data_IF_650672980891
#
_entry.id   IF_650672980891
#
_cell.length_a   1.000
_cell.length_b   1.000
_cell.length_c   1.000
_cell.angle_alpha   90.00
_cell.angle_beta   90.00
_cell.angle_gamma   90.00
#
_symmetry.space_group_name_H-M   'P 1'
#
loop_
_entity.id
_entity.type
_entity.pdbx_description
1 polymer ?
#
# COMPACT_ATOMS: atom_id res chain seq x y z
N UNK A 1 28.61 -6.27 -5.75
CA UNK A 1 26.74 -6.14 -4.70
C UNK A 1 26.30 -7.17 -5.15
N UNK A 2 25.32 -7.82 -4.49
CA UNK A 2 24.67 -8.94 -4.32
C UNK A 2 23.45 -9.06 -5.81
N UNK A 3 23.69 -10.29 -6.38
CA UNK A 3 22.86 -10.96 -7.10
C UNK A 3 21.10 -11.04 -7.06
N UNK A 4 20.64 -10.26 -7.88
CA UNK A 4 18.89 -10.44 -7.28
C UNK A 4 18.21 -10.93 -8.41
N UNK A 5 17.36 -11.90 -8.30
CA UNK A 5 16.41 -12.98 -9.56
C UNK A 5 15.27 -12.57 -8.93
N UNK A 6 14.18 -11.73 -9.63
CA UNK A 6 12.72 -11.71 -9.47
C UNK A 6 12.39 -13.27 -10.03
N UNK A 7 11.23 -13.66 -8.86
CA UNK A 7 10.49 -14.79 -9.91
C UNK A 7 9.25 -13.89 -9.95
N UNK A 8 8.16 -13.51 -10.94
CA UNK A 8 7.04 -13.16 -10.93
C UNK A 8 6.18 -14.20 -11.63
N UNK A 9 4.85 -14.74 -10.84
CA UNK A 9 3.94 -15.60 -11.18
C UNK A 9 3.38 -14.69 -11.99
N UNK A 10 2.85 -13.72 -12.46
CA UNK A 10 2.06 -12.88 -13.89
C UNK A 10 3.07 -12.87 -14.93
N UNK A 11 2.39 -12.39 -15.87
CA UNK A 11 2.97 -12.13 -17.14
C UNK A 11 3.99 -10.62 -16.89
N UNK A 12 3.65 -10.24 -16.37
CA UNK A 12 4.27 -8.66 -15.45
C UNK A 12 4.55 -8.16 -14.57
N UNK A 13 5.21 -7.75 -13.85
CA UNK A 13 4.76 -6.43 -12.69
C UNK A 13 3.88 -5.99 -12.10
N UNK A 14 3.13 -5.84 -11.05
CA UNK A 14 2.05 -5.21 -11.04
C UNK A 14 0.65 -5.39 -10.86
N UNK A 15 0.78 -6.97 -11.57
CA UNK A 15 -0.99 -7.31 -11.78
C UNK A 15 -1.48 -8.02 -10.45
N UNK A 16 -1.52 -7.68 -9.19
CA UNK A 16 -1.57 -7.78 -8.06
C UNK A 16 -2.63 -6.34 -7.74
N UNK A 17 -2.68 -6.42 -6.01
CA UNK A 17 -3.20 -4.99 -5.41
C UNK A 17 -2.13 -3.88 -6.33
N UNK A 18 -1.34 -3.92 -6.83
CA UNK A 18 -0.96 -2.78 -7.46
C UNK A 18 -0.74 -2.34 -8.73
N UNK A 19 -1.99 -3.33 -9.24
CA UNK A 19 -2.57 -2.78 -10.65
C UNK A 19 -3.75 -1.79 -10.96
N UNK A 20 -3.09 -0.80 -9.40
CA UNK A 20 -4.70 0.67 -8.75
C UNK A 20 -3.84 1.91 -10.41
N UNK A 21 -4.79 2.33 -10.97
CA UNK A 21 -4.25 3.45 -11.32
C UNK A 21 -3.55 4.92 -10.88
N UNK A 22 -4.72 4.99 -9.75
CA UNK A 22 -4.25 5.80 -8.53
C UNK A 22 -3.92 5.42 -7.30
N UNK A 23 -3.40 5.62 -6.42
CA UNK A 23 -3.31 5.51 -4.45
C UNK A 23 -2.94 6.24 -4.00
N UNK A 24 -3.62 6.50 -2.88
CA UNK A 24 -3.90 7.57 -2.36
C UNK A 24 -2.19 7.32 -0.93
N UNK A 25 -1.25 8.18 -0.86
CA UNK A 25 0.03 8.27 -0.04
C UNK A 25 -0.17 9.16 0.89
N UNK A 26 -0.56 8.57 2.30
CA UNK A 26 -0.67 9.94 3.34
C UNK A 26 -0.08 8.84 4.46
N UNK A 27 0.30 9.08 5.91
CA UNK A 27 0.48 8.71 6.89
C UNK A 27 -1.01 8.72 8.11
N UNK A 28 -1.02 7.73 8.45
CA UNK A 28 -1.94 7.35 9.26
C UNK A 28 -1.61 8.07 11.25
N UNK A 29 -1.85 9.35 11.14
CA UNK A 29 -1.84 9.70 12.24
C UNK A 29 -2.57 9.61 13.60
N UNK A 30 -2.70 9.27 14.49
CA UNK A 30 -3.12 8.78 15.85
C UNK A 30 -3.70 10.30 16.77
N UNK A 31 -4.19 10.42 17.59
CA UNK A 31 -4.52 11.91 18.39
C UNK A 31 -3.46 12.09 19.54
N UNK A 32 -3.25 11.04 19.84
CA UNK A 32 -1.43 10.98 20.26
C UNK A 32 -0.37 10.28 19.72
N UNK A 33 0.89 10.65 20.38
CA UNK A 33 1.95 9.94 20.08
C UNK A 33 2.29 8.28 20.13
N UNK A 34 2.36 7.59 19.31
CA UNK A 34 2.40 6.28 19.63
C UNK A 34 3.36 5.68 18.69
N UNK A 35 4.77 4.56 19.15
CA UNK A 35 4.92 3.96 18.14
C UNK A 35 4.69 3.35 17.25
N UNK A 36 3.33 3.55 17.33
CA UNK A 36 3.15 2.86 15.42
C UNK A 36 2.85 3.83 14.86
N UNK A 37 2.45 5.09 15.27
CA UNK A 37 1.94 6.44 14.56
C UNK A 37 3.36 7.32 14.17
N UNK A 38 4.39 7.20 14.92
CA UNK A 38 5.61 7.68 14.68
C UNK A 38 6.46 6.80 13.37
N UNK A 39 5.73 5.13 13.55
CA UNK A 39 6.33 4.37 12.53
C UNK A 39 5.65 4.70 10.76
N UNK A 40 4.38 5.29 11.25
CA UNK A 40 3.62 6.24 9.93
C UNK A 40 4.21 6.73 9.64
N UNK A 41 4.57 7.84 10.28
CA UNK A 41 5.69 9.21 9.88
C UNK A 41 7.09 8.81 9.37
N UNK A 42 7.60 8.24 9.79
CA UNK A 42 8.83 7.77 9.37
C UNK A 42 8.92 7.05 8.03
N UNK A 43 7.77 6.20 7.55
CA UNK A 43 7.29 5.60 6.62
C UNK A 43 6.88 6.55 5.51
N UNK A 44 6.51 7.63 5.59
CA UNK A 44 5.23 8.81 5.54
C UNK A 44 6.93 9.38 4.49
N UNK A 45 7.88 9.79 5.24
CA UNK A 45 9.26 10.74 4.47
C UNK A 45 10.09 9.67 4.11
N UNK A 46 9.77 8.78 4.62
CA UNK A 46 10.73 7.76 3.32
C UNK A 46 10.35 7.34 2.13
N UNK A 47 8.77 7.06 1.96
CA UNK A 47 8.25 6.75 0.86
C UNK A 47 8.64 8.64 -0.28
N UNK A 48 8.26 9.45 0.62
CA UNK A 48 8.65 10.79 -0.32
C UNK A 48 9.78 10.75 -0.74
N UNK A 49 10.46 10.47 -0.21
CA UNK A 49 12.06 10.60 -0.35
C UNK A 49 12.50 9.91 -1.58
N UNK A 50 11.91 8.27 -1.22
CA UNK A 50 12.09 7.64 -2.02
C UNK A 50 11.05 7.71 -3.66
N UNK A 51 10.22 8.04 -3.70
CA UNK A 51 10.04 8.83 -5.08
C UNK A 51 10.32 9.62 -6.02
N UNK A 52 10.52 10.35 -4.61
CA UNK A 52 11.52 11.64 -5.36
C UNK A 52 12.58 11.20 -5.87
N UNK A 53 13.25 10.49 -5.34
CA UNK A 53 15.02 10.23 -5.60
C UNK A 53 14.72 9.50 -7.52
N UNK A 54 13.48 8.08 -7.06
CA UNK A 54 13.24 7.42 -8.52
C UNK A 54 13.13 8.39 -9.68
N UNK A 55 12.49 9.22 -9.30
CA UNK A 55 11.79 10.44 -10.59
C UNK A 55 13.06 11.46 -10.51
N UNK A 56 13.92 11.80 -9.88
CA UNK A 56 15.76 12.33 -9.90
C UNK A 56 16.24 11.40 -10.93
N UNK A 57 16.08 9.99 -10.94
CA UNK A 57 17.18 8.83 -11.34
C UNK A 57 16.45 8.67 -12.67
N UNK A 58 15.37 9.39 -13.25
CA UNK A 58 14.72 8.99 -14.47
C UNK A 58 13.48 8.20 -14.51
N UNK A 59 13.21 8.06 -13.63
CA UNK A 59 11.73 6.93 -13.82
C UNK A 59 10.48 7.58 -14.18
N UNK A 60 10.06 7.73 -14.92
CA UNK A 60 9.13 7.87 -15.40
C UNK A 60 7.56 7.37 -14.78
N UNK A 61 6.74 7.78 -13.72
CA UNK A 61 5.47 7.28 -13.43
C UNK A 61 4.72 8.63 -12.98
N UNK A 62 3.25 8.84 -12.79
CA UNK A 62 2.61 9.73 -12.43
C UNK A 62 2.53 9.58 -10.86
N UNK A 63 2.74 11.21 -10.00
CA UNK A 63 3.08 11.19 -8.95
C UNK A 63 2.37 12.81 -8.28
N UNK A 64 1.54 12.75 -7.56
CA UNK A 64 1.08 14.19 -7.16
C UNK A 64 0.70 13.90 -5.33
N UNK A 65 1.86 15.39 -5.14
CA UNK A 65 1.74 15.99 -3.75
C UNK A 65 0.85 16.61 -3.42
N UNK A 66 -0.40 16.61 -4.06
CA UNK A 66 -1.62 17.29 -3.93
C UNK A 66 -1.88 17.67 -2.43
N UNK A 67 -1.94 16.91 -1.74
CA UNK A 67 -2.72 16.84 -0.54
C UNK A 67 -3.48 15.86 -0.41
N UNK A 68 -3.86 15.53 1.04
CA UNK A 68 -5.26 14.71 1.04
C UNK A 68 -6.64 15.12 2.40
N UNK A 69 -7.33 15.06 1.97
CA UNK A 69 -8.72 15.85 2.73
C UNK A 69 -9.43 14.43 3.17
N UNK A 70 -8.82 14.41 4.79
CA UNK A 70 -9.77 13.33 5.15
C UNK A 70 -10.98 13.47 6.05
N UNK A 71 -12.19 13.77 5.43
CA UNK A 71 -13.16 14.13 5.58
C UNK A 71 -14.16 13.97 7.07
N UNK A 72 -14.53 14.50 7.71
CA UNK A 72 -15.69 14.14 9.22
C UNK A 72 -16.91 14.00 8.92
N UNK A 73 -16.97 12.66 7.62
CA UNK A 73 -18.37 11.95 7.23
C UNK A 73 -18.93 11.42 8.08
N UNK A 74 -18.64 11.11 9.43
CA UNK A 74 -19.72 10.50 10.59
C UNK A 74 -19.00 11.35 11.96
N UNK A 75 -20.19 11.52 12.59
CA UNK A 75 -20.03 11.63 14.28
C UNK A 75 -18.67 11.52 14.73
N UNK A 76 -18.35 10.54 14.31
CA UNK A 76 -17.12 9.18 15.31
C UNK A 76 -15.93 10.04 14.76
N UNK A 77 -16.00 10.21 13.34
CA UNK A 77 -14.69 10.40 12.83
C UNK A 77 -14.85 12.00 12.95
N UNK A 78 -15.56 12.86 13.17
CA UNK A 78 -15.43 14.62 13.60
C UNK A 78 -15.07 14.97 14.96
N UNK A 79 -15.67 13.56 16.16
CA UNK A 79 -14.98 13.79 17.32
C UNK A 79 -13.48 13.64 17.36
N UNK A 80 -13.10 12.46 17.09
CA UNK A 80 -11.82 11.92 16.40
C UNK A 80 -11.06 13.46 15.54
N UNK A 81 -11.31 13.83 15.08
CA UNK A 81 -10.64 14.88 14.52
C UNK A 81 -10.78 15.95 15.20
N UNK A 82 -11.24 16.59 15.98
CA UNK A 82 -11.33 17.25 16.97
C UNK A 82 -9.99 16.95 18.01
N UNK A 83 -10.60 15.80 18.42
CA UNK A 83 -9.57 15.17 19.54
C UNK A 83 -8.28 15.45 19.29
N UNK A 84 -7.78 15.42 18.19
CA UNK A 84 -6.38 15.41 17.33
C UNK A 84 -6.38 16.89 17.50
N UNK A 85 -7.18 17.62 17.35
CA UNK A 85 -6.85 19.55 17.17
C UNK A 85 -6.60 20.27 18.25
N UNK A 86 -6.99 19.62 19.38
CA UNK A 86 -6.87 19.95 20.60
C UNK A 86 -5.82 18.86 21.53
N UNK A 87 -5.49 18.01 21.02
CA UNK A 87 -3.82 17.65 21.61
C UNK A 87 -2.79 18.37 20.72
N UNK A 88 -3.17 18.80 19.37
CA UNK A 88 -1.73 19.75 19.28
C UNK A 88 -0.90 19.15 18.98
N UNK A 89 -0.37 17.74 18.82
CA UNK A 89 0.97 16.40 18.51
C UNK A 89 1.27 16.63 17.27
N UNK A 90 0.50 17.10 16.49
CA UNK A 90 1.69 17.26 15.11
C UNK A 90 1.70 18.32 14.54
N UNK A 91 2.77 18.82 13.67
CA UNK A 91 2.93 20.03 13.18
C UNK A 91 1.94 20.58 11.83
N UNK A 92 1.83 21.76 11.57
CA UNK A 92 1.08 21.87 10.31
C UNK A 92 1.08 21.83 9.16
N UNK A 93 2.39 21.69 8.84
CA UNK A 93 3.32 20.94 7.63
C UNK A 93 2.26 19.57 7.55
N UNK A 94 2.23 18.86 8.32
CA UNK A 94 1.86 17.57 8.34
C UNK A 94 0.40 17.73 8.38
N UNK A 95 -0.23 18.10 8.80
CA UNK A 95 -2.02 18.08 9.72
C UNK A 95 -2.41 19.27 9.56
N UNK A 96 -3.27 19.54 9.02
CA UNK A 96 -4.38 21.19 9.26
C UNK A 96 -5.86 20.39 9.17
N UNK A 97 -6.35 21.58 10.46
CA UNK A 97 -8.06 21.35 10.42
C UNK A 97 -8.53 22.36 9.74
N UNK A 98 -9.31 22.10 8.90
CA UNK A 98 -10.06 22.60 7.80
C UNK A 98 -11.65 22.67 8.06
N UNK A 99 -12.44 23.51 8.11
CA UNK A 99 -13.85 23.74 7.75
C UNK A 99 -14.24 23.40 6.86
N UNK A 100 -15.74 23.47 6.27
CA UNK A 100 -16.06 22.81 5.10
C UNK A 100 -16.13 24.09 3.80
N UNK A 101 -15.81 25.86 4.15
CA UNK A 101 -15.64 26.60 3.59
C UNK A 101 -14.28 25.80 2.84
N UNK A 102 -12.81 25.97 3.94
CA UNK A 102 -11.38 26.01 3.90
C UNK A 102 -11.60 24.26 2.90
N UNK A 103 -12.08 23.35 3.23
CA UNK A 103 -11.97 22.05 2.39
C UNK A 103 -12.60 22.24 0.99
N UNK A 104 -13.96 22.97 0.80
CA UNK A 104 -14.44 23.13 -0.56
C UNK A 104 -13.31 23.91 -1.62
N UNK A 105 -12.60 24.66 -0.70
CA UNK A 105 -11.46 26.03 -1.38
C UNK A 105 -10.21 25.06 -1.86
N UNK A 106 -9.55 23.91 -0.66
CA UNK A 106 -8.86 23.28 -0.89
C UNK A 106 -8.76 22.17 -1.97
N UNK A 107 -10.18 21.38 -2.13
CA UNK A 107 -10.79 20.45 -3.11
C UNK A 107 -11.10 20.90 -4.33
N UNK A 108 -11.38 22.20 -4.40
CA UNK A 108 -11.80 22.73 -6.18
C UNK A 108 -13.25 22.22 -6.39
N UNK A 109 -14.04 21.51 -5.42
CA UNK A 109 -15.54 21.26 -5.48
C UNK A 109 -15.94 21.56 -3.83
N UNK A 110 -17.37 21.85 -4.33
CA UNK A 110 -18.25 22.18 -3.16
C UNK A 110 -17.92 20.70 -2.13
N UNK A 111 -18.19 21.31 -1.14
CA UNK A 111 -18.49 19.79 0.02
C UNK A 111 -18.74 20.47 1.55
N UNK A 112 -19.68 19.68 2.22
CA UNK A 112 -20.51 20.44 3.21
C UNK A 112 -19.72 20.12 4.81
N UNK A 113 -18.92 19.28 4.45
CA UNK A 113 -18.05 18.68 5.64
C UNK A 113 -16.40 19.39 5.45
N UNK A 114 -16.18 19.69 6.53
CA UNK A 114 -14.46 19.92 6.94
C UNK A 114 -13.93 18.19 7.25
N UNK A 115 -12.54 18.87 7.47
CA UNK A 115 -12.26 17.51 8.03
C UNK A 115 -10.46 17.70 8.62
N UNK A 116 -9.54 17.10 8.57
CA UNK A 116 -8.01 16.89 8.15
C UNK A 116 -7.68 17.39 7.06
N UNK A 117 -7.00 17.84 6.72
CA UNK A 117 -5.80 17.96 5.39
C UNK A 117 -4.43 17.95 6.03
N UNK A 118 -4.09 16.78 5.10
CA UNK A 118 -2.57 16.50 5.08
C UNK A 118 -1.82 17.15 3.60
N UNK A 119 -0.96 18.22 4.09
CA UNK A 119 -0.34 19.22 2.60
C UNK A 119 0.53 18.53 1.51
N UNK A 120 1.30 17.67 2.71
CA UNK A 120 1.84 17.06 2.03
C UNK A 120 2.36 15.10 1.63
N UNK A 121 0.77 15.12 1.48
CA UNK A 121 0.37 13.76 1.23
C UNK A 121 -0.26 13.99 -0.55
N UNK A 122 -0.57 12.94 -0.60
CA UNK A 122 -0.79 12.92 -2.20
C UNK A 122 -1.73 11.48 -2.69
N UNK A 123 -1.17 11.26 -4.36
CA UNK A 123 -0.86 10.12 -4.79
C UNK A 123 -0.42 9.73 -5.78
N UNK A 124 -0.10 8.14 -6.22
CA UNK A 124 1.00 7.78 -7.27
C UNK A 124 0.19 6.86 -8.20
N UNK A 125 0.53 6.74 -9.10
CA UNK A 125 0.56 5.12 -10.12
C UNK A 125 0.61 4.53 -10.01
N UNK A 126 0.74 3.17 -8.99
CA UNK A 126 1.30 2.25 -8.14
C UNK A 126 1.87 1.16 -9.49
N UNK A 127 1.41 0.75 -10.56
CA UNK A 127 1.23 0.11 -11.72
C UNK A 127 2.26 0.65 -12.47
N UNK A 128 2.37 2.28 -12.75
CA UNK A 128 3.36 2.78 -13.81
C UNK A 128 4.77 2.48 -13.02
N UNK A 129 4.28 3.11 -11.85
CA UNK A 129 5.89 3.14 -10.77
C UNK A 129 6.28 1.44 -10.81
N UNK A 130 5.78 0.53 -10.58
CA UNK A 130 6.37 -0.65 -10.50
C UNK A 130 7.05 -0.77 -12.06
N UNK A 131 6.53 -0.62 -12.65
CA UNK A 131 6.98 -0.78 -14.06
C UNK A 131 8.18 -0.13 -14.42
N UNK A 132 7.68 1.10 -14.17
CA UNK A 132 8.98 2.07 -14.28
C UNK A 132 10.53 1.46 -13.67
N UNK A 133 10.19 0.73 -12.40
CA UNK A 133 11.32 0.66 -11.68
C UNK A 133 11.95 -0.55 -11.57
N UNK A 134 11.22 -1.27 -12.59
CA UNK A 134 11.22 -2.81 -13.18
C UNK A 134 12.18 -2.59 -14.30
N UNK A 135 11.56 -1.83 -15.30
CA UNK A 135 12.65 -1.07 -16.33
C UNK A 135 13.43 -0.78 -15.99
N UNK A 136 14.23 0.01 -14.94
CA UNK A 136 15.16 0.65 -14.67
C UNK A 136 16.26 -0.26 -13.63
N UNK A 137 15.82 -0.88 -13.25
CA UNK A 137 16.41 -2.14 -12.77
C UNK A 137 17.01 -3.33 -13.72
N UNK A 138 16.02 -3.39 -14.71
CA UNK A 138 16.71 -4.45 -15.78
C UNK A 138 17.59 -4.16 -16.78
N UNK A 139 18.42 -2.74 -16.88
CA UNK A 139 19.42 -2.21 -17.23
C UNK A 139 20.81 -2.75 -15.94
N UNK A 140 20.35 -2.48 -14.65
CA UNK A 140 21.46 -2.68 -13.44
C UNK A 140 21.99 -3.61 -13.65
N UNK A 141 22.94 -4.40 -13.66
CA UNK A 141 24.08 -5.59 -13.45
C UNK A 141 23.53 -6.03 -12.27
N UNK A 142 23.30 -7.47 -12.45
CA UNK A 142 23.45 -8.56 -11.14
C UNK A 142 21.66 -8.32 -10.93
N UNK A 143 20.95 -7.94 -11.54
CA UNK A 143 19.64 -7.68 -11.36
C UNK A 143 19.34 -9.08 -12.97
N UNK A 144 18.02 -9.75 -12.57
CA UNK A 144 17.25 -10.44 -13.40
C UNK A 144 15.85 -10.83 -13.11
N UNK A 145 15.19 -11.08 -14.18
CA UNK A 145 13.87 -11.29 -13.52
C UNK A 145 12.82 -12.78 -14.41
N UNK A 146 12.25 -13.30 -13.78
CA UNK A 146 11.22 -14.17 -14.64
C UNK A 146 9.92 -13.91 -14.64
N UNK A 147 9.18 -13.82 -15.30
CA UNK A 147 7.85 -13.69 -15.42
C UNK A 147 6.74 -15.30 -15.94
N UNK A 148 5.56 -15.45 -15.16
CA UNK A 148 5.12 -16.87 -15.42
C UNK A 148 5.68 -17.94 -14.77
N UNK A 149 6.35 -17.60 -13.91
CA UNK A 149 7.51 -18.13 -12.96
C UNK A 149 6.66 -18.11 -10.98
N UNK A 150 5.57 -18.62 -11.39
CA UNK A 150 4.74 -19.37 -10.11
C UNK A 150 6.05 -20.05 -8.97
N UNK A 151 6.18 -19.90 -8.37
CA UNK A 151 6.88 -20.74 -6.92
C UNK A 151 5.80 -21.59 -6.17
N UNK A 152 5.55 -22.53 -6.53
CA UNK A 152 5.16 -23.53 -5.83
C UNK A 152 4.97 -24.09 -4.26
N UNK A 153 6.37 -24.62 -4.38
CA UNK A 153 6.99 -24.90 -2.76
C UNK A 153 8.63 -24.80 -2.68
N UNK A 154 8.74 -24.27 -1.55
CA UNK A 154 10.30 -24.05 -1.08
C UNK A 154 10.70 -25.42 -0.15
N UNK A 155 11.72 -25.63 -0.80
CA UNK A 155 12.68 -27.13 0.11
C UNK A 155 13.44 -26.24 0.52
N UNK A 156 13.77 -26.17 1.82
CA UNK A 156 15.60 -26.01 2.34
C UNK A 156 16.52 -26.77 2.03
N UNK A 157 17.62 -26.44 1.77
CA UNK A 157 18.92 -26.83 1.96
C UNK A 157 19.84 -26.46 2.82
N UNK A 158 20.91 -27.61 3.13
CA UNK A 158 22.02 -27.34 3.71
C UNK A 158 22.47 -25.71 4.11
N UNK A 159 22.96 -24.94 2.51
CA UNK A 159 23.22 -23.38 2.26
C UNK A 159 22.26 -22.80 1.64
N UNK A 160 21.13 -23.30 1.43
CA UNK A 160 19.94 -21.93 0.42
C UNK A 160 18.65 -22.65 0.25
N UNK A 161 18.47 -22.14 -0.87
CA UNK A 161 17.06 -22.22 -0.47
C UNK A 161 16.81 -23.41 -2.31
N UNK A 162 16.01 -24.36 -2.18
CA UNK A 162 14.91 -24.69 -3.52
C UNK A 162 13.33 -24.42 -4.07
N UNK A 163 13.87 -24.20 -5.06
CA UNK A 163 12.35 -23.05 -5.53
C UNK A 163 11.81 -24.30 -6.65
N UNK A 164 10.91 -24.82 -6.22
CA UNK A 164 10.14 -25.68 -7.22
C UNK A 164 8.71 -24.86 -8.20
N UNK A 165 8.72 -25.07 -9.39
CA UNK A 165 7.94 -24.27 -9.92
C UNK A 165 7.17 -25.15 -10.69
N UNK A 166 5.96 -24.61 -12.08
CA UNK A 166 5.24 -25.79 -12.54
C UNK A 166 6.21 -26.55 -13.30
N UNK A 167 7.27 -26.25 -14.06
CA UNK A 167 8.35 -26.22 -15.20
C UNK A 167 9.57 -26.24 -14.81
N UNK A 168 10.63 -25.67 -13.63
CA UNK A 168 11.47 -26.19 -12.98
C UNK A 168 12.06 -25.77 -12.42
N UNK A 169 13.20 -25.96 -11.37
CA UNK A 169 13.83 -25.71 -10.18
C UNK A 169 14.73 -24.84 -10.30
N UNK A 170 14.81 -23.92 -9.20
CA UNK A 170 15.71 -22.73 -9.22
C UNK A 170 16.32 -23.25 -7.79
N UNK A 171 17.31 -22.45 -7.43
CA UNK A 171 18.25 -22.48 -6.31
C UNK A 171 18.85 -20.96 -5.93
N UNK A 172 18.80 -20.81 -4.56
CA UNK A 172 18.68 -19.07 -4.34
C UNK A 172 19.53 -19.61 -2.65
N UNK A 173 20.64 -18.32 -2.33
CA UNK A 173 21.47 -18.85 -1.26
C UNK A 173 20.73 -18.00 -0.18
N UNK A 174 20.10 -17.21 -0.32
CA UNK A 174 19.21 -16.31 0.28
C UNK A 174 17.21 -16.35 -0.47
N UNK A 175 16.43 -16.35 0.30
CA UNK A 175 15.07 -15.66 -0.17
C UNK A 175 14.44 -15.06 0.26
N UNK A 176 14.03 -13.99 -0.58
CA UNK A 176 12.71 -13.01 0.00
C UNK A 176 11.64 -13.06 -0.40
N UNK A 177 10.22 -13.21 0.04
CA UNK A 177 8.95 -13.39 0.12
C UNK A 177 8.54 -12.31 -0.21
N UNK A 178 8.13 -11.86 -1.40
CA UNK A 178 7.20 -10.47 -1.49
C UNK A 178 6.17 -10.97 -2.22
N UNK A 179 5.36 -12.55 -2.03
CA UNK A 179 3.89 -12.91 -2.85
C UNK A 179 2.92 -11.92 -2.61
N UNK A 180 2.64 -10.80 -1.65
CA UNK A 180 1.51 -10.45 -1.11
C UNK A 180 0.51 -11.11 -0.81
N UNK A 181 -0.67 -12.04 -0.89
CA UNK A 181 -2.19 -11.85 -0.68
C UNK A 181 -1.84 -13.62 -0.74
N UNK A 182 -0.70 -14.37 -1.46
CA UNK A 182 -0.47 -15.76 -2.04
C UNK A 182 0.66 -16.19 -0.91
N UNK A 183 0.94 -15.65 0.19
CA UNK A 183 1.92 -16.15 1.06
C UNK A 183 1.73 -17.63 1.74
N UNK A 184 0.39 -17.50 2.35
CA UNK A 184 -0.28 -18.68 3.13
C UNK A 184 -0.17 -19.86 2.31
N UNK A 185 -0.44 -19.47 1.09
CA UNK A 185 -0.42 -20.91 -0.11
C UNK A 185 0.87 -21.74 -0.07
N UNK A 186 2.02 -21.01 0.32
CA UNK A 186 3.74 -21.74 0.51
C UNK A 186 3.72 -22.09 1.92
N UNK A 187 3.51 -23.12 2.32
CA UNK A 187 3.83 -24.01 3.31
C UNK A 187 4.35 -23.94 5.03
N UNK A 188 5.69 -23.35 4.35
CA UNK A 188 6.15 -22.81 5.99
C UNK A 188 5.58 -21.33 6.23
N UNK A 189 4.77 -20.70 5.91
CA UNK A 189 3.60 -19.51 5.92
C UNK A 189 2.80 -19.96 6.27
N UNK A 190 2.16 -20.75 6.04
CA UNK A 190 0.28 -21.22 6.28
C UNK A 190 -0.17 -21.08 7.53
N UNK A 191 0.86 -20.78 8.46
CA UNK A 191 0.42 -20.68 10.21
C UNK A 191 0.02 -18.71 10.14
N UNK A 192 1.03 -18.05 9.29
CA UNK A 192 0.94 -16.86 9.54
C UNK A 192 -0.88 -16.31 9.46
N UNK A 193 -0.93 -15.33 10.52
CA UNK A 193 -2.30 -14.29 10.05
C UNK A 193 -2.27 -13.38 9.03
N UNK A 194 -2.43 -13.66 7.72
CA UNK A 194 -1.94 -13.38 6.61
C UNK A 194 -3.46 -13.27 5.78
N UNK A 195 -4.62 -12.61 5.91
CA UNK A 195 -5.61 -12.62 5.27
C UNK A 195 -5.52 -12.10 4.09
N UNK A 196 -6.26 -12.12 2.88
CA UNK A 196 -6.64 -12.41 1.42
C UNK A 196 -8.19 -11.56 1.68
N UNK A 197 -7.54 -9.85 1.29
CA UNK A 197 -9.03 -9.05 1.46
C UNK A 197 -9.29 -8.63 -0.17
N UNK A 198 -10.22 -9.15 -0.92
CA UNK A 198 -10.51 -8.77 -1.93
C UNK A 198 -11.08 -7.01 -1.73
N UNK A 199 -10.68 -6.31 -3.24
CA UNK A 199 -11.09 -5.26 -3.15
C UNK A 199 -11.03 -4.66 -4.40
N UNK A 200 -12.26 -4.06 -4.96
CA UNK A 200 -12.46 -3.28 -6.48
C UNK A 200 -12.08 -1.80 -6.10
N UNK A 201 -11.41 -1.31 -6.91
CA UNK A 201 -11.98 0.15 -7.04
C UNK A 201 -12.23 0.53 -8.93
N UNK A 202 -13.55 1.26 -8.85
CA UNK A 202 -13.76 1.83 -10.22
C UNK A 202 -13.13 3.30 -10.85
N UNK A 203 -12.74 3.18 -11.98
CA UNK A 203 -12.56 4.29 -12.35
C UNK A 203 -13.66 5.05 -13.19
N UNK A 204 -13.64 6.57 -12.89
CA UNK A 204 -15.33 6.84 -13.53
C UNK A 204 -14.83 8.53 -14.18
N UNK A 205 -15.20 8.55 -15.35
CA UNK A 205 -15.28 10.08 -16.14
C UNK A 205 -16.39 10.70 -15.25
N UNK A 206 -16.29 11.73 -14.94
CA UNK A 206 -17.34 13.00 -13.71
C UNK A 206 -16.74 14.51 -14.10
N UNK A 207 -17.49 15.06 -15.25
CA UNK A 207 -17.17 16.38 -15.75
C UNK A 207 -17.02 17.24 -14.59
N UNK A 208 -18.28 17.08 -14.02
CA UNK A 208 -18.46 17.98 -12.30
C UNK A 208 -17.21 18.27 -11.83
N UNK A 209 -16.16 16.81 -11.82
CA UNK A 209 -14.90 16.88 -11.22
C UNK A 209 -13.70 17.20 -12.00
N UNK A 210 -14.00 18.18 -12.64
CA UNK A 210 -12.61 18.56 -13.30
C UNK A 210 -12.15 19.36 -12.11
N UNK A 211 -12.85 20.24 -11.73
CA UNK A 211 -11.97 21.37 -10.71
C UNK A 211 -10.87 20.60 -9.60
N UNK A 212 -11.61 19.02 -9.40
CA UNK A 212 -10.91 18.29 -8.34
C UNK A 212 -8.85 18.42 -7.96
N UNK A 213 -8.68 18.86 -7.29
CA UNK A 213 -7.10 19.57 -6.89
C UNK A 213 -6.90 18.01 -5.59
N UNK A 214 -7.27 17.88 -5.03
CA UNK A 214 -6.95 17.12 -4.05
C UNK A 214 -7.68 15.31 -3.74
N UNK A 215 -6.73 14.57 -3.59
CA UNK A 215 -7.34 13.32 -2.89
C UNK A 215 -8.52 13.53 -1.97
N UNK A 216 -9.59 13.20 -2.13
CA UNK A 216 -10.40 13.04 -0.65
C UNK A 216 -10.62 11.71 0.07
N UNK A 217 -10.31 11.32 1.22
CA UNK A 217 -10.68 10.23 1.48
C UNK A 217 -11.84 10.27 2.55
N UNK A 218 -12.50 9.59 3.03
CA UNK A 218 -14.04 8.97 3.49
C UNK A 218 -14.03 7.59 4.27
N UNK A 219 -14.64 7.10 4.23
CA UNK A 219 -14.90 5.08 4.16
C UNK A 219 -13.72 4.87 3.08
N UNK A 220 -13.66 5.26 2.00
CA UNK A 220 -13.39 5.30 0.72
C UNK A 220 -11.96 6.18 0.68
N UNK A 221 -12.20 6.24 -1.02
CA UNK A 221 -10.98 7.62 -1.55
C UNK A 221 -12.07 7.98 -2.77
N UNK A 222 -11.38 9.36 -2.91
CA UNK A 222 -11.38 9.69 -4.58
C UNK A 222 -10.43 10.67 -5.03
N UNK A 223 -9.88 10.42 -6.21
CA UNK A 223 -8.89 10.67 -6.38
C UNK A 223 -8.59 12.19 -7.63
N UNK A 224 -8.15 13.04 -7.97
CA UNK A 224 -8.11 13.74 -8.93
C UNK A 224 -8.05 12.86 -9.82
N UNK A 225 -8.70 13.80 -11.19
CA UNK A 225 -8.70 12.62 -12.53
C UNK A 225 -7.29 12.99 -12.99
N UNK A 226 -6.46 11.73 -13.59
CA UNK A 226 -5.49 11.25 -14.35
C UNK A 226 -5.78 10.77 -15.26
N UNK A 227 -5.27 10.98 -16.52
CA UNK A 227 -6.13 10.95 -18.26
C UNK A 227 -7.44 10.39 -18.03
N UNK A 228 -8.12 11.56 -17.53
CA UNK A 228 -9.87 11.81 -17.81
C UNK A 228 -10.24 11.39 -16.98
N UNK A 229 -9.69 10.32 -15.94
CA UNK A 229 -10.42 9.31 -15.03
C UNK A 229 -9.64 9.23 -13.48
N UNK A 230 -11.00 9.64 -12.56
CA UNK A 230 -10.69 9.59 -11.22
C UNK A 230 -10.62 8.07 -10.91
N UNK A 231 -10.37 7.83 -9.78
CA UNK A 231 -10.40 6.50 -8.81
C UNK A 231 -11.05 6.80 -7.53
N UNK A 232 -12.17 5.81 -7.56
CA UNK A 232 -13.37 6.18 -6.24
C UNK A 232 -13.08 4.34 -5.80
N UNK A 233 -13.19 4.17 -4.98
CA UNK A 233 -13.10 3.49 -3.69
C UNK A 233 -12.55 2.86 -2.42
N UNK A 234 -12.71 1.64 -1.64
CA UNK A 234 -12.64 0.77 -2.77
C UNK A 234 -13.43 -0.46 -1.65
N UNK A 235 -14.69 -1.13 -2.61
CA UNK A 235 -14.95 -2.29 -1.72
C UNK A 235 -13.88 -3.36 -1.07
N UNK A 236 -14.51 -3.97 0.23
CA UNK A 236 -13.95 -4.47 0.84
C UNK A 236 -14.56 -6.28 1.48
N UNK A 237 -14.08 -7.63 0.80
CA UNK A 237 -14.69 -8.39 0.70
C UNK A 237 -13.52 -9.39 1.10
N UNK A 238 -14.02 -9.96 2.56
CA UNK A 238 -13.37 -10.67 2.85
C UNK A 238 -13.79 -12.31 2.94
N UNK A 239 -14.51 -12.77 2.40
CA UNK A 239 -15.33 -14.11 1.89
C UNK A 239 -14.71 -14.21 0.49
N UNK A 240 -14.78 -13.31 -0.35
CA UNK A 240 -14.10 -13.80 -1.67
C UNK A 240 -13.24 -14.49 -2.05
N UNK A 241 -13.32 -15.36 -3.14
CA UNK A 241 -12.19 -16.65 -3.68
C UNK A 241 -11.53 -16.04 -4.63
N UNK A 242 -12.20 -15.33 -5.68
CA UNK A 242 -11.38 -14.85 -6.51
C UNK A 242 -11.67 -12.96 -6.64
N UNK A 243 -10.59 -12.66 -7.45
CA UNK A 243 -10.61 -11.14 -7.58
C UNK A 243 -11.36 -11.00 -9.17
N UNK A 244 -12.87 -11.53 -9.65
CA UNK A 244 -13.50 -11.24 -10.22
C UNK A 244 -14.16 -9.87 -10.30
N UNK A 245 -13.97 -8.73 -11.31
CA UNK A 245 -14.94 -7.88 -11.48
C UNK A 245 -15.91 -7.94 -11.28
N UNK A 246 -17.04 -7.05 -10.18
CA UNK A 246 -18.40 -7.04 -10.02
C UNK A 246 -19.16 -5.67 -10.64
N UNK A 247 -19.92 -5.65 -11.05
CA UNK A 247 -20.83 -4.50 -11.46
C UNK A 247 -21.35 -4.06 -10.16
N UNK A 248 -21.65 -4.67 -9.39
CA UNK A 248 -22.24 -4.58 -7.87
C UNK A 248 -21.57 -3.75 -6.89
N UNK A 249 -20.01 -3.86 -6.84
CA UNK A 249 -18.85 -3.52 -6.64
C UNK A 249 -18.79 -1.63 -6.85
N UNK A 250 -19.20 -1.73 -8.03
CA UNK A 250 -19.03 -0.43 -8.93
C UNK A 250 -20.10 0.73 -7.99
N UNK A 251 -21.42 -0.14 -8.48
CA UNK A 251 -22.52 0.33 -7.75
C UNK A 251 -22.40 0.99 -6.05
N UNK A 252 -21.86 0.11 -5.71
CA UNK A 252 -21.06 -0.20 -4.10
C UNK A 252 -20.42 1.53 -3.78
N UNK A 253 -19.34 1.57 -4.63
CA UNK A 253 -17.98 2.56 -4.71
C UNK A 253 -18.81 3.90 -5.07
N UNK A 254 -19.87 3.59 -5.75
CA UNK A 254 -20.61 5.55 -6.19
C UNK A 254 -21.64 5.81 -5.07
N UNK A 255 -22.17 4.44 -4.41
CA UNK A 255 -23.41 4.59 -3.78
C UNK A 255 -22.75 5.12 -2.24
N UNK A 256 -21.70 4.63 -2.07
CA UNK A 256 -20.63 5.21 -0.85
C UNK A 256 -20.00 6.38 -1.07
N UNK A 257 -19.80 6.77 -1.99
CA UNK A 257 -19.05 8.11 -2.06
C UNK A 257 -20.49 8.99 -2.20
N UNK A 258 -21.48 8.80 -2.56
CA UNK A 258 -22.55 9.86 -2.29
C UNK A 258 -23.12 10.16 -1.26
N UNK A 259 -22.97 8.31 -0.46
CA UNK A 259 -23.48 8.78 0.77
C UNK A 259 -22.50 9.35 2.09
N UNK A 260 -21.63 9.37 1.90
CA UNK A 260 -20.06 10.10 2.42
C UNK A 260 -20.04 11.15 2.42
N UNK A 261 -20.12 11.72 1.28
CA UNK A 261 -20.12 13.14 1.02
C UNK A 261 -21.15 13.93 1.00
N UNK A 262 -22.25 13.29 1.37
CA UNK A 262 -23.79 13.57 1.40
C UNK A 262 -24.44 13.93 0.30
N UNK A 263 -24.31 13.55 -0.77
CA UNK A 263 -24.93 13.59 -2.56
C UNK A 263 -24.52 14.74 -2.53
N UNK A 264 -23.14 15.63 -2.74
CA UNK A 264 -23.25 16.62 -3.99
C UNK A 264 -23.53 16.74 -5.29
N UNK A 265 -23.66 17.74 -5.71
CA UNK A 265 -24.63 18.12 -6.61
C UNK A 265 -23.33 16.94 -8.31
N UNK A 266 -22.73 17.44 -7.87
CA UNK A 266 -21.29 16.92 -8.64
C UNK A 266 -21.20 15.47 -9.07
N UNK A 267 -21.65 14.81 -7.93
CA UNK A 267 -21.59 12.95 -7.58
C UNK A 267 -22.86 12.64 -7.95
N UNK A 268 -23.85 13.43 -9.27
CA UNK A 268 -25.30 12.74 -9.67
C UNK A 268 -24.63 12.51 -11.00
N UNK A 269 -23.24 12.89 -11.81
CA UNK A 269 -23.29 12.26 -13.34
C UNK A 269 -21.45 11.70 -13.35
N UNK A 270 -21.93 10.57 -12.59
CA UNK A 270 -20.28 9.25 -12.44
C UNK A 270 -20.77 8.47 -13.22
N UNK A 271 -20.03 8.13 -14.32
CA UNK A 271 -20.01 7.41 -15.23
C UNK A 271 -18.98 5.81 -15.34
N UNK A 272 -19.19 4.90 -14.67
CA UNK A 272 -17.55 4.04 -14.78
C UNK A 272 -17.15 3.81 -16.07
N UNK A 273 -16.39 3.85 -16.17
CA UNK A 273 -15.54 3.50 -17.38
C UNK A 273 -14.36 2.28 -17.19
N UNK A 274 -14.20 1.77 -15.77
CA UNK A 274 -13.71 0.66 -15.71
C UNK A 274 -13.02 0.06 -14.27
N UNK A 275 -12.56 -0.70 -14.41
CA UNK A 275 -12.42 -1.11 -13.13
C UNK A 275 -11.46 -2.34 -12.42
N UNK A 276 -10.78 -1.76 -11.17
CA UNK A 276 -10.03 -3.42 -10.81
C UNK A 276 -9.98 -3.95 -9.59
N UNK A 277 -9.96 -5.49 -9.72
CA UNK A 277 -10.26 -5.98 -8.70
C UNK A 277 -8.90 -6.46 -7.94
N UNK A 278 -8.64 -6.90 -6.69
CA UNK A 278 -7.32 -7.56 -6.16
C UNK A 278 -7.25 -7.83 -4.83
N UNK A 279 -6.36 -8.84 -4.36
CA UNK A 279 -6.60 -9.22 -3.22
C UNK A 279 -5.11 -8.48 -2.59
N UNK A 280 -5.68 -7.36 -1.38
CA UNK A 280 -4.94 -7.48 -0.66
C UNK A 280 -4.53 -8.26 0.64
N UNK A 281 -3.18 -8.53 1.28
CA UNK A 281 -2.56 -9.15 1.99
C UNK A 281 -2.59 -8.20 3.44
N UNK A 282 -3.43 -8.43 4.14
CA UNK A 282 -3.73 -8.13 5.31
C UNK A 282 -3.38 -8.67 6.61
N UNK A 283 -2.73 -8.21 7.73
CA UNK A 283 -2.38 -8.91 9.25
C UNK A 283 -3.78 -7.87 10.19
N UNK A 284 -3.83 -8.98 11.36
CA UNK A 284 -4.82 -8.11 12.30
C UNK A 284 -4.13 -6.74 12.89
N UNK A 285 -3.08 -6.77 13.57
CA UNK A 285 -2.48 -5.43 13.55
C UNK A 285 -2.36 -4.43 12.71
N UNK A 286 -2.88 -4.55 11.52
CA UNK A 286 -2.72 -3.36 10.14
C UNK A 286 -1.13 -3.13 10.15
N UNK A 287 -0.18 -3.55 10.52
CA UNK A 287 1.10 -3.66 10.57
C UNK A 287 1.53 -4.30 10.10
N UNK A 288 2.36 -4.47 8.65
CA UNK A 288 3.06 -5.22 8.17
C UNK A 288 4.47 -6.33 8.31
N UNK A 289 4.30 -6.96 7.23
CA UNK A 289 5.63 -8.25 7.80
C UNK A 289 6.89 -7.94 7.52
N UNK A 290 7.43 -7.82 8.12
CA UNK A 290 9.04 -7.52 7.02
C UNK A 290 10.15 -7.64 8.00
N UNK A 291 11.26 -8.21 7.59
CA UNK A 291 12.61 -8.92 8.17
C UNK A 291 12.65 -10.62 8.33
N UNK A 292 13.75 -10.97 8.86
CA UNK A 292 13.94 -12.07 8.94
C UNK A 292 12.95 -13.37 9.31
N UNK A 293 12.79 -14.26 8.62
CA UNK A 293 11.79 -14.98 9.21
C UNK A 293 12.81 -16.45 10.02
N UNK A 294 12.13 -16.86 10.82
CA UNK A 294 12.84 -17.94 11.45
C UNK A 294 12.26 -19.63 11.68
N UNK A 295 12.61 -19.98 10.22
CA UNK A 295 11.97 -21.60 10.14
C UNK A 295 13.06 -22.13 10.55
N UNK A 296 12.74 -23.42 11.72
CA UNK A 296 13.83 -24.15 12.54
C UNK A 296 14.32 -25.27 11.58
N UNK A 297 13.89 -25.46 10.71
CA UNK A 297 14.21 -26.77 9.58
C UNK A 297 14.83 -26.01 8.46
N UNK A 298 15.44 -24.65 8.42
CA UNK A 298 16.07 -24.18 7.04
C UNK A 298 17.32 -23.23 8.07
N UNK A 299 18.60 -23.47 7.74
CA UNK A 299 19.63 -22.78 8.39
C UNK A 299 19.51 -21.43 7.55
N UNK A 300 19.47 -21.67 6.10
CA UNK A 300 19.56 -20.53 4.96
C UNK A 300 18.91 -19.10 5.84
N UNK A 301 18.63 -18.00 5.15
CA UNK A 301 18.26 -16.48 5.70
C UNK A 301 17.00 -16.87 4.52
N UNK A 302 15.89 -16.81 5.41
CA UNK A 302 14.68 -16.23 5.14
C UNK A 302 14.08 -15.59 5.59
N UNK A 303 13.70 -13.94 4.23
CA UNK A 303 13.31 -12.71 4.88
C UNK A 303 11.42 -12.97 4.40
N UNK A 304 10.43 -11.60 4.89
CA UNK A 304 9.48 -11.41 4.29
C UNK A 304 9.58 -9.86 3.79
N UNK A 305 8.56 -9.21 2.60
CA UNK A 305 8.31 -8.26 2.64
C UNK A 305 6.20 -8.33 2.15
N UNK A 306 5.53 -8.54 3.41
CA UNK A 306 4.05 -9.10 2.74
C UNK A 306 3.54 -7.92 3.89
N UNK A 307 2.03 -7.96 4.11
CA UNK A 307 1.14 -7.75 4.83
C UNK A 307 0.55 -6.04 4.55
N UNK A 308 0.90 -5.71 3.45
CA UNK A 308 1.14 -4.44 3.21
C UNK A 308 -0.57 -3.54 3.19
N UNK A 309 -1.35 -4.74 3.19
CA UNK A 309 -2.36 -3.88 3.50
C UNK A 309 -3.02 -2.82 1.96
N UNK A 310 -3.70 -1.95 2.54
CA UNK A 310 -4.15 -0.83 1.69
C UNK A 310 -2.89 0.63 1.61
N UNK A 311 -1.92 0.16 2.21
CA UNK A 311 -0.66 1.04 2.64
C UNK A 311 0.59 0.67 1.87
N UNK A 312 0.85 -0.48 0.89
CA UNK A 312 2.24 -0.47 0.16
C UNK A 312 2.64 1.01 -0.47
N UNK A 313 1.94 1.87 -0.61
CA UNK A 313 2.88 2.84 -1.25
C UNK A 313 3.63 3.67 -0.15
N UNK A 314 2.98 3.59 0.94
CA UNK A 314 3.36 4.26 2.26
C UNK A 314 4.77 3.28 3.01
N UNK A 315 4.32 1.95 2.67
CA UNK A 315 5.29 1.27 3.33
C UNK A 315 6.45 0.65 2.89
N UNK A 316 6.15 0.22 1.52
CA UNK A 316 7.19 -0.77 1.06
C UNK A 316 8.48 0.11 0.83
N UNK A 317 8.54 1.27 0.69
CA UNK A 317 10.28 2.04 0.34
C UNK A 317 10.62 1.92 1.69
N UNK A 318 10.14 2.42 2.92
CA UNK A 318 11.10 2.08 4.09
C UNK A 318 11.23 0.33 4.23
N UNK A 319 10.39 -0.08 4.24
CA UNK A 319 10.77 -1.85 4.41
C UNK A 319 11.59 -2.33 3.39
N UNK A 320 12.33 -1.86 1.80
CA UNK A 320 12.88 -2.44 1.26
C UNK A 320 14.15 -2.02 1.93
N UNK A 321 14.67 -0.56 2.67
CA UNK A 321 15.95 -0.33 3.34
C UNK A 321 15.95 -0.72 3.94
N UNK A 322 15.29 -1.06 5.35
CA UNK A 322 15.22 -2.06 6.21
C UNK A 322 16.06 -3.31 5.75
N UNK A 323 14.95 -4.08 4.72
CA UNK A 323 15.27 -5.79 4.22
C UNK A 323 16.96 -5.52 3.77
N UNK A 324 16.99 -4.19 2.47
CA UNK A 324 18.25 -4.36 2.41
C UNK A 324 19.60 -4.23 3.30
N UNK A 325 19.53 -2.82 4.33
CA UNK A 325 20.51 -3.20 5.49
C UNK A 325 20.35 -4.53 6.05
N UNK A 326 19.94 -5.24 6.32
CA UNK A 326 19.90 -6.18 6.81
C UNK A 326 20.37 -7.02 6.39
N UNK A 327 19.97 -7.35 4.94
CA UNK A 327 20.57 -8.26 4.39
C UNK A 327 22.43 -7.86 3.42
N UNK A 328 22.68 -6.92 3.52
CA UNK A 328 23.88 -6.20 3.28
C UNK A 328 24.80 -6.21 4.32
N UNK A 329 24.67 -6.10 5.82
CA UNK A 329 24.78 -5.83 7.20
C UNK A 329 25.14 -4.05 7.11
N UNK A 330 24.23 -3.49 6.50
CA UNK A 330 24.47 -1.75 7.01
C UNK A 330 23.96 -1.86 8.12
N UNK A 331 23.73 -0.52 8.37
CA UNK A 331 23.12 0.54 9.71
C UNK A 331 21.53 0.11 9.10
N UNK A 332 20.99 -0.09 9.98
CA UNK A 332 19.35 -0.17 9.37
C UNK A 332 18.58 1.39 9.99
N UNK A 333 17.95 1.19 8.84
CA UNK A 333 17.17 2.72 9.07
C UNK A 333 16.14 3.14 9.94
N UNK A 334 15.98 2.38 11.24
CA UNK A 334 14.85 1.71 12.27
C UNK A 334 15.26 1.55 13.22
N UNK A 335 14.60 2.56 14.21
CA UNK A 335 15.15 1.77 15.64
C UNK A 335 14.53 0.76 16.07
N UNK A 336 14.65 -0.25 17.20
CA UNK A 336 14.25 -1.52 17.45
C UNK A 336 12.68 -1.83 17.74
N UNK A 337 11.95 -0.62 18.46
CA UNK A 337 10.63 -0.41 18.53
C UNK A 337 10.05 -0.36 16.88
N UNK A 338 10.73 0.05 15.85
CA UNK A 338 9.82 0.17 14.39
C UNK A 338 10.19 -1.47 13.89
N UNK A 339 11.49 -2.00 14.40
CA UNK A 339 11.55 -3.57 13.92
C UNK A 339 11.13 -4.90 14.48
N UNK A 340 10.64 -4.19 15.42
CA UNK A 340 9.85 -4.83 16.52
C UNK A 340 8.22 -4.96 15.90
N UNK A 341 7.57 -3.74 15.66
CA UNK A 341 6.53 -3.59 15.31
C UNK A 341 6.41 -4.23 14.02
N UNK A 342 7.26 -4.82 12.69
CA UNK A 342 7.60 -5.12 11.83
C UNK A 342 7.65 -6.68 11.53
N UNK A 343 8.35 -6.85 13.14
CA UNK A 343 9.14 -8.72 12.73
C UNK A 343 7.77 -9.62 13.06
N UNK A 344 7.71 -10.85 11.79
CA UNK A 344 6.81 -12.20 11.30
C UNK A 344 6.98 -12.38 12.74
N UNK A 345 8.38 -12.70 13.80
CA UNK A 345 8.23 -13.18 15.24
C UNK A 345 6.93 -12.55 16.14
N UNK A 346 6.30 -11.74 15.87
CA UNK A 346 5.57 -10.97 16.82
C UNK A 346 4.20 -12.08 16.66
N UNK A 347 3.87 -12.90 15.67
CA UNK A 347 2.85 -13.70 15.50
C UNK A 347 2.93 -14.94 15.58
N UNK A 348 4.64 -15.09 15.78
CA UNK A 348 4.99 -16.98 16.29
C UNK A 348 4.45 -16.54 17.89
N UNK A 349 3.70 -17.82 18.29
CA UNK A 349 3.98 -17.78 20.07
C UNK A 349 4.66 -18.30 20.30
N UNK A 350 5.01 -17.15 21.76
CA UNK A 350 6.70 -17.79 22.47
C UNK A 350 5.84 -19.58 22.88
N UNK A 351 6.61 -20.43 22.39
CA UNK A 351 7.09 -21.75 22.91
C UNK A 351 7.01 -21.39 24.32
N UNK A 352 6.02 -21.68 25.50
CA UNK A 352 6.35 -21.54 26.83
C UNK A 352 7.97 -22.93 27.13
N UNK A 353 8.64 -21.63 27.23
CA UNK A 353 9.87 -22.95 27.46
C UNK A 353 9.54 -23.05 29.56
#
# INVERSE_FOLDING_TARGET
GIAVNLLCADVEVAQGASHNRQGALYPNLPVKLTPQGLFHCQAFWQARQFYQHCQQLGLDFPLDYCGVLHLASTEQLAERQQKMAAAAVWPAELLQFVDAAAATELAGVSLQQGGIFLPLAGWLAPQAFCQALWRYLSTQPGFSSQFNCRVEQLEALSDGWRLHTATTTLTAQQLLVANGADLTRLAPFAALPVNRVRGQVSHVEAPDLAPLRTVICHKGYLTPAWQGLHCIGATFDRTAETAQLLDTDDIQNIAELRQQLQAPDWSQHLTVDSAKAAFRATVPDHLPLCGRYHNNAAPAPLWLNVGLGARGLLFAPLQAEILAAQISGEPIPSGQTGLQLLSPARFTKKTAT
#
